data_IF_923201939380
#
_entry.id   IF_923201939380
#
_cell.length_a   1.000
_cell.length_b   1.000
_cell.length_c   1.000
_cell.angle_alpha   90.00
_cell.angle_beta   90.00
_cell.angle_gamma   90.00
#
_symmetry.space_group_name_H-M   'P 1'
#
loop_
_entity.id
_entity.type
_entity.pdbx_description
1 polymer ?
#
# COMPACT_ATOMS: atom_id res chain seq x y z
N UNK A 1 1.50 47.93 2.29
CA UNK A 1 0.99 46.97 1.36
C UNK A 1 -0.24 46.49 1.68
N UNK A 2 -1.40 46.65 0.49
CA UNK A 2 -2.37 46.46 0.80
C UNK A 2 -2.75 45.07 0.46
N UNK A 3 -4.23 44.64 0.47
CA UNK A 3 -4.75 43.08 0.30
C UNK A 3 -4.61 42.48 -1.18
N UNK A 4 -4.47 43.41 -2.25
CA UNK A 4 -4.68 43.60 -3.57
C UNK A 4 -2.83 43.09 -3.48
N UNK A 5 -1.80 43.63 -3.18
CA UNK A 5 -0.54 43.28 -3.34
C UNK A 5 -0.34 42.25 -2.51
N UNK A 6 -0.60 42.37 -1.68
CA UNK A 6 -0.12 40.89 -0.68
C UNK A 6 -0.59 39.48 -1.53
N UNK A 7 -1.71 39.51 -1.93
CA UNK A 7 -2.29 38.36 -2.77
C UNK A 7 -1.85 37.77 -4.17
N UNK A 8 -1.23 39.09 -5.10
CA UNK A 8 -0.40 38.65 -5.97
C UNK A 8 1.07 38.08 -5.45
N UNK A 9 1.60 38.43 -4.82
CA UNK A 9 2.71 38.36 -3.89
C UNK A 9 2.76 37.04 -3.47
N UNK A 10 1.51 36.61 -3.09
CA UNK A 10 1.30 35.52 -1.91
C UNK A 10 2.08 34.27 -2.95
N UNK A 11 1.83 33.60 -3.79
CA UNK A 11 3.28 32.88 -4.28
C UNK A 11 4.33 32.68 -3.84
N UNK A 12 4.93 33.57 -4.52
CA UNK A 12 6.39 33.60 -4.05
C UNK A 12 6.84 33.79 -2.75
N UNK A 13 5.66 34.54 -1.80
CA UNK A 13 5.56 34.02 -0.35
C UNK A 13 5.92 32.58 0.54
N UNK A 14 4.93 32.08 -0.30
CA UNK A 14 5.13 30.60 0.15
C UNK A 14 6.06 29.51 -0.38
N UNK A 15 6.40 29.95 -1.85
CA UNK A 15 8.09 29.63 -1.94
C UNK A 15 9.08 29.99 -1.11
N UNK A 16 9.38 30.94 0.18
CA UNK A 16 10.16 31.03 0.99
C UNK A 16 10.58 32.87 0.55
N UNK A 17 9.95 33.82 -0.28
CA UNK A 17 10.24 34.72 -0.25
C UNK A 17 9.77 35.94 0.40
N UNK A 18 9.82 36.06 2.11
CA UNK A 18 9.81 36.63 2.78
C UNK A 18 10.14 38.04 2.88
N UNK A 19 9.22 39.39 3.00
CA UNK A 19 9.58 40.65 3.04
C UNK A 19 9.10 41.32 4.27
N UNK A 20 10.07 42.01 5.19
CA UNK A 20 8.82 42.82 5.94
C UNK A 20 8.02 43.06 5.79
N UNK A 21 7.87 43.75 4.40
CA UNK A 21 6.66 44.68 4.57
C UNK A 21 5.33 43.74 4.33
N UNK A 22 5.68 42.15 4.06
CA UNK A 22 4.58 41.47 3.95
C UNK A 22 4.36 40.55 5.66
N UNK A 23 5.10 40.66 6.15
CA UNK A 23 4.80 40.43 7.46
C UNK A 23 4.08 41.44 8.48
N UNK A 24 4.56 42.64 8.29
CA UNK A 24 3.70 43.62 8.87
C UNK A 24 2.51 43.71 8.50
N UNK A 25 1.99 43.14 7.30
CA UNK A 25 0.43 43.46 6.93
C UNK A 25 -0.29 41.97 7.34
N UNK A 26 0.65 40.72 7.14
CA UNK A 26 -0.43 39.54 7.87
C UNK A 26 -0.79 39.95 9.17
N UNK A 27 0.50 40.62 9.90
CA UNK A 27 -0.02 41.26 11.36
C UNK A 27 -1.08 42.32 11.77
N UNK A 28 -1.69 43.45 10.87
CA UNK A 28 -2.44 43.83 10.89
C UNK A 28 -4.08 43.58 10.08
N UNK A 29 -4.03 42.46 9.04
CA UNK A 29 -5.22 41.99 8.40
C UNK A 29 -5.72 40.64 8.85
N UNK A 30 -6.00 40.75 9.28
CA UNK A 30 -6.87 39.64 9.84
C UNK A 30 -7.42 38.32 8.43
N UNK A 31 -7.82 39.07 7.32
CA UNK A 31 -8.67 38.55 6.17
C UNK A 31 -7.26 37.63 5.82
N UNK A 32 -5.94 38.50 5.37
CA UNK A 32 -4.93 37.54 4.57
C UNK A 32 -3.92 36.83 5.84
N UNK A 33 -4.53 37.24 6.91
CA UNK A 33 -3.71 35.93 7.73
C UNK A 33 -4.70 34.62 7.92
N UNK A 34 -5.87 34.89 7.77
CA UNK A 34 -6.72 33.85 7.91
C UNK A 34 -6.93 33.22 6.23
N UNK A 35 -6.62 33.89 5.43
CA UNK A 35 -6.74 33.25 3.99
C UNK A 35 -4.65 32.20 3.90
N UNK A 36 -4.08 33.00 4.55
CA UNK A 36 -2.66 32.09 4.89
C UNK A 36 -2.40 31.32 5.15
N UNK A 37 -4.03 31.22 6.44
CA UNK A 37 -3.82 29.87 7.50
C UNK A 37 -5.09 28.78 6.57
N UNK A 38 -5.26 29.34 5.79
CA UNK A 38 -6.27 27.90 5.63
C UNK A 38 -5.61 27.35 4.29
N UNK A 39 -4.61 27.98 3.34
CA UNK A 39 -3.56 27.64 2.73
C UNK A 39 -2.88 26.95 3.17
N UNK A 40 -2.37 26.88 3.97
CA UNK A 40 -1.30 26.64 4.93
C UNK A 40 -2.30 24.64 5.43
N UNK A 41 -3.28 25.02 5.94
CA UNK A 41 -4.01 23.91 6.13
C UNK A 41 -4.28 22.78 4.85
N UNK A 42 -4.47 23.59 3.65
CA UNK A 42 -4.60 22.75 2.25
C UNK A 42 -3.10 22.11 2.16
N UNK A 43 -2.59 22.50 2.17
CA UNK A 43 -1.00 22.26 1.99
C UNK A 43 -0.84 20.98 2.76
N UNK A 44 -0.60 21.19 3.86
CA UNK A 44 -0.45 19.86 4.86
C UNK A 44 -1.34 18.56 5.06
N UNK A 45 -2.29 19.33 4.62
CA UNK A 45 -3.78 17.93 4.53
C UNK A 45 -3.42 17.48 2.89
N UNK A 46 -2.66 18.46 2.00
CA UNK A 46 -2.75 17.65 0.66
C UNK A 46 -1.62 17.12 0.74
N UNK A 47 -0.54 16.79 1.50
CA UNK A 47 0.37 15.82 1.81
C UNK A 47 -0.11 14.68 1.76
N UNK A 48 -1.01 14.46 3.05
CA UNK A 48 -1.77 13.19 3.63
C UNK A 48 -2.73 12.50 1.87
N UNK A 49 -3.25 13.47 0.90
CA UNK A 49 -3.50 12.78 0.14
C UNK A 49 -2.65 12.39 -1.38
N UNK A 50 -1.57 12.24 -1.14
CA UNK A 50 -0.31 11.83 -1.82
C UNK A 50 -0.44 10.15 -1.31
N UNK A 51 -0.92 9.44 -2.21
CA UNK A 51 -0.55 8.14 -2.28
C UNK A 51 1.32 8.40 -2.31
N UNK A 52 1.92 7.33 -1.52
CA UNK A 52 3.14 7.43 -1.87
C UNK A 52 3.98 6.75 -2.61
N UNK A 53 4.18 8.00 -3.42
CA UNK A 53 5.08 7.72 -5.31
C UNK A 53 6.81 7.80 -4.40
N UNK A 54 6.97 6.87 -3.60
CA UNK A 54 8.38 6.48 -3.15
C UNK A 54 9.24 6.78 -4.67
N UNK A 55 10.38 7.65 -4.73
CA UNK A 55 11.53 7.91 -5.34
C UNK A 55 11.68 6.92 -5.90
N UNK A 56 12.07 6.36 -7.06
CA UNK A 56 12.67 5.20 -7.65
C UNK A 56 14.19 4.94 -6.78
N UNK A 57 14.65 3.73 -6.53
CA UNK A 57 15.97 3.23 -5.78
C UNK A 57 17.55 4.08 -5.96
N UNK A 58 17.48 4.56 -7.62
CA UNK A 58 18.44 5.38 -8.30
C UNK A 58 18.30 6.97 -7.71
N UNK A 59 17.54 7.57 -7.48
CA UNK A 59 17.06 8.30 -7.28
C UNK A 59 17.66 8.75 -5.80
N UNK A 60 17.45 7.62 -4.88
CA UNK A 60 17.91 8.08 -3.52
C UNK A 60 19.43 7.73 -3.53
N UNK A 61 20.21 6.59 -4.13
CA UNK A 61 21.32 6.23 -4.43
C UNK A 61 22.01 7.78 -4.74
N UNK A 62 21.64 8.38 -5.74
CA UNK A 62 22.51 9.89 -6.34
C UNK A 62 22.50 10.92 -5.04
N UNK A 63 21.16 10.91 -4.60
CA UNK A 63 21.39 12.15 -3.39
C UNK A 63 21.96 11.70 -2.50
N UNK A 64 22.17 10.28 -1.75
CA UNK A 64 23.13 9.88 -0.87
C UNK A 64 24.53 9.95 -1.29
N UNK A 65 25.06 10.08 -3.08
CA UNK A 65 25.84 9.91 -3.17
C UNK A 65 26.54 11.69 -2.89
N UNK A 66 25.25 12.74 -3.63
CA UNK A 66 25.61 13.70 -3.29
C UNK A 66 25.85 14.43 -2.00
N UNK A 67 25.11 14.18 -0.72
CA UNK A 67 24.99 14.49 0.39
C UNK A 67 26.29 13.97 1.02
N UNK A 68 27.07 13.14 0.86
CA UNK A 68 28.27 12.23 1.16
C UNK A 68 29.61 13.57 0.64
N UNK A 69 29.30 13.80 -0.51
CA UNK A 69 30.50 14.67 -0.98
C UNK A 69 30.25 16.04 -0.53
N UNK A 70 29.21 16.14 -0.05
CA UNK A 70 28.93 17.63 0.70
C UNK A 70 29.54 17.66 2.13
N UNK A 71 29.42 16.19 2.40
CA UNK A 71 29.93 16.03 3.76
C UNK A 71 29.14 16.17 4.65
N UNK A 72 27.36 16.16 4.41
CA UNK A 72 26.34 16.29 5.30
C UNK A 72 25.91 14.51 6.13
N UNK A 73 26.41 13.70 5.30
CA UNK A 73 26.39 12.32 6.01
C UNK A 73 28.03 11.76 6.16
N UNK A 74 28.18 11.63 7.25
CA UNK A 74 29.64 10.99 7.51
C UNK A 74 28.89 9.35 7.57
N UNK A 75 29.52 8.29 7.02
CA UNK A 75 29.24 7.24 7.79
C UNK A 75 29.79 6.66 9.24
N UNK A 76 28.89 6.24 9.60
CA UNK A 76 29.22 5.54 10.94
C UNK A 76 30.93 4.87 10.71
N UNK A 77 31.71 5.15 11.31
CA UNK A 77 33.15 4.79 11.92
C UNK A 77 33.08 3.48 12.87
N UNK A 78 32.25 2.45 12.51
CA UNK A 78 32.26 1.62 13.50
C UNK A 78 33.34 0.63 13.64
N UNK A 79 33.99 1.08 14.61
CA UNK A 79 35.49 -0.05 14.90
C UNK A 79 35.50 -1.23 14.48
N UNK A 80 35.82 -1.79 13.44
CA UNK A 80 35.81 -3.45 13.21
C UNK A 80 36.42 -4.33 14.57
N UNK A 81 35.63 -5.16 15.26
CA UNK A 81 36.39 -6.26 16.31
C UNK A 81 36.40 -7.10 15.24
N UNK A 82 37.94 -7.81 15.80
CA UNK A 82 38.33 -8.62 15.48
C UNK A 82 37.96 -10.12 15.77
N UNK A 83 37.23 -10.33 15.39
CA UNK A 83 36.35 -11.70 15.61
C UNK A 83 37.61 -13.38 15.62
N UNK A 84 38.44 -13.14 15.01
CA UNK A 84 39.34 -14.01 14.21
C UNK A 84 39.72 -14.87 15.82
N UNK A 85 39.71 -14.62 17.02
CA UNK A 85 40.34 -15.25 18.12
C UNK A 85 39.53 -15.81 18.70
N UNK A 86 38.18 -15.56 18.50
CA UNK A 86 37.02 -16.61 19.27
C UNK A 86 36.44 -18.08 18.12
N UNK A 87 36.91 -17.93 17.09
CA UNK A 87 36.05 -19.11 16.28
C UNK A 87 37.55 -20.21 16.58
N UNK A 88 38.47 -20.10 16.78
CA UNK A 88 39.38 -21.14 16.90
C UNK A 88 39.55 -22.10 18.60
N UNK A 89 39.04 -21.53 19.22
CA UNK A 89 38.38 -22.34 20.70
C UNK A 89 37.22 -22.81 20.42
N UNK A 90 36.18 -22.76 19.41
CA UNK A 90 35.01 -23.29 19.62
C UNK A 90 35.04 -24.87 18.67
N UNK A 91 36.14 -24.97 17.54
CA UNK A 91 36.68 -26.02 16.95
C UNK A 91 36.74 -27.79 17.63
N UNK A 92 37.49 -27.38 18.55
CA UNK A 92 37.69 -28.74 19.55
C UNK A 92 36.89 -29.25 20.32
N UNK A 93 35.42 -28.68 20.72
CA UNK A 93 34.29 -28.95 21.23
C UNK A 93 33.38 -30.03 20.44
N UNK A 94 33.41 -29.88 19.29
CA UNK A 94 32.72 -30.88 18.43
C UNK A 94 32.66 -31.88 17.75
N UNK A 95 33.81 -32.46 18.18
CA UNK A 95 33.91 -33.59 18.21
C UNK A 95 33.37 -35.16 18.70
N UNK A 96 32.60 -34.81 19.36
CA UNK A 96 32.00 -36.11 20.26
C UNK A 96 30.87 -36.26 19.35
N UNK A 97 29.41 -35.66 19.10
CA UNK A 97 28.23 -35.85 18.95
C UNK A 97 28.05 -36.34 17.54
N UNK A 98 28.73 -36.33 16.26
CA UNK A 98 29.04 -36.85 14.99
C UNK A 98 28.37 -38.23 15.08
N UNK A 99 29.09 -38.82 15.93
CA UNK A 99 28.98 -40.66 15.74
C UNK A 99 27.51 -40.88 16.34
N UNK A 100 26.58 -40.29 17.26
CA UNK A 100 25.20 -40.61 17.73
C UNK A 100 24.58 -40.29 16.48
N UNK A 101 24.38 -39.66 15.39
CA UNK A 101 23.29 -39.40 14.07
C UNK A 101 23.37 -40.32 13.47
N UNK A 102 24.50 -41.22 13.04
CA UNK A 102 24.75 -41.88 12.36
C UNK A 102 23.75 -43.30 12.58
N UNK A 103 23.72 -43.84 13.61
CA UNK A 103 22.93 -44.88 14.37
C UNK A 103 21.04 -44.14 13.75
N UNK A 104 20.73 -43.20 13.74
CA UNK A 104 19.21 -43.04 13.36
C UNK A 104 18.67 -42.87 12.75
N UNK A 105 19.52 -42.56 11.29
CA UNK A 105 19.72 -42.20 9.92
C UNK A 105 19.08 -44.02 9.56
N UNK A 106 20.09 -45.02 10.12
CA UNK A 106 20.05 -46.44 9.54
C UNK A 106 18.61 -46.87 9.77
N UNK A 107 17.94 -46.78 11.11
CA UNK A 107 16.81 -46.90 11.69
C UNK A 107 15.21 -45.90 10.91
N UNK A 108 15.54 -45.16 10.32
CA UNK A 108 14.39 -44.80 9.83
C UNK A 108 14.07 -45.65 8.18
N UNK A 109 14.92 -45.77 7.25
CA UNK A 109 14.93 -46.67 6.34
C UNK A 109 14.37 -48.08 6.21
N UNK A 110 14.16 -48.82 7.46
CA UNK A 110 13.33 -50.26 7.79
C UNK A 110 11.93 -49.80 7.98
N UNK A 111 11.40 -48.79 8.50
CA UNK A 111 9.90 -48.46 8.55
C UNK A 111 9.27 -47.98 7.31
N UNK A 112 8.58 -48.61 6.45
CA UNK A 112 7.70 -47.69 5.78
C UNK A 112 6.26 -48.10 6.43
N UNK A 113 5.42 -47.26 6.57
CA UNK A 113 4.33 -47.20 6.83
C UNK A 113 3.44 -46.54 5.54
N UNK A 114 2.99 -47.76 4.55
CA UNK A 114 1.78 -47.73 3.83
C UNK A 114 1.05 -46.63 3.95
N UNK A 115 1.31 -45.72 2.60
CA UNK A 115 0.13 -44.53 2.69
C UNK A 115 -0.80 -45.02 1.78
N UNK A 116 -1.63 -45.06 1.15
CA UNK A 116 -2.76 -45.27 0.17
C UNK A 116 -3.88 -43.93 0.67
N UNK A 117 -4.22 -43.61 -0.83
CA UNK A 117 -5.52 -42.46 -0.54
C UNK A 117 -5.06 -41.51 -0.06
N UNK A 118 -5.36 -39.81 -0.47
CA UNK A 118 -6.31 -39.60 -1.69
C UNK A 118 -6.21 -38.71 -2.69
N UNK A 119 -6.46 -38.33 -3.82
CA UNK A 119 -6.93 -37.63 -4.90
C UNK A 119 -7.95 -36.54 -4.37
N UNK A 120 -8.15 -35.38 -3.64
CA UNK A 120 -8.40 -34.72 -3.62
C UNK A 120 -9.13 -33.41 -4.45
N UNK A 121 -10.48 -34.20 -5.49
CA UNK A 121 -11.23 -33.10 -6.04
C UNK A 121 -11.26 -32.17 -5.52
N UNK A 122 -10.97 -30.88 -6.78
CA UNK A 122 -11.36 -29.31 -6.15
C UNK A 122 -12.86 -29.48 -6.62
N UNK A 123 -13.66 -29.68 -5.51
CA UNK A 123 -14.79 -29.38 -5.53
C UNK A 123 -15.45 -27.65 -4.99
N UNK A 124 -16.20 -26.81 -6.39
CA UNK A 124 -16.56 -25.93 -6.54
C UNK A 124 -17.93 -26.19 -5.73
N UNK A 125 -17.82 -25.52 -4.55
CA UNK A 125 -18.94 -25.55 -3.79
C UNK A 125 -19.30 -24.15 -3.91
N UNK A 126 -20.84 -24.56 -4.23
CA UNK A 126 -21.83 -23.36 -4.86
C UNK A 126 -22.91 -22.94 -3.08
N UNK A 127 -22.60 -21.77 -3.05
CA UNK A 127 -22.88 -21.06 -1.89
C UNK A 127 -24.23 -21.37 -0.68
N UNK A 128 -24.07 -21.28 0.75
CA UNK A 128 -25.50 -20.28 1.16
C UNK A 128 -25.97 -19.03 1.10
N UNK A 129 -27.37 -18.62 0.94
CA UNK A 129 -27.85 -17.62 0.50
C UNK A 129 -27.28 -16.37 1.31
N UNK A 130 -27.56 -14.99 0.45
CA UNK A 130 -27.09 -13.89 0.60
C UNK A 130 -27.47 -13.43 1.92
N UNK A 131 -26.51 -12.40 2.61
CA UNK A 131 -26.86 -11.45 3.16
C UNK A 131 -27.02 -10.32 2.43
N UNK A 132 -28.52 -9.73 2.25
CA UNK A 132 -28.80 -8.29 1.21
C UNK A 132 -27.12 -7.62 1.19
N UNK A 133 -26.79 -7.42 -0.14
CA UNK A 133 -25.89 -6.23 -0.62
C UNK A 133 -26.43 -5.16 0.29
N UNK A 134 -25.09 -4.30 1.29
CA UNK A 134 -25.64 -2.94 1.29
C UNK A 134 -24.57 -2.54 -0.20
N UNK A 135 -25.58 -2.42 -0.82
CA UNK A 135 -25.10 -1.18 -2.28
C UNK A 135 -24.62 -0.08 -1.69
N UNK A 136 -23.26 0.10 -2.43
CA UNK A 136 -21.89 1.40 -1.25
C UNK A 136 -23.02 2.64 -2.26
N UNK A 137 -22.97 3.64 -2.26
CA UNK A 137 -23.26 4.98 -2.63
C UNK A 137 -22.80 4.70 -3.68
N UNK A 138 -21.34 4.80 -3.79
CA UNK A 138 -20.53 4.31 -5.01
C UNK A 138 -21.13 3.50 -6.21
N UNK A 139 -21.40 2.57 -5.75
CA UNK A 139 -22.09 1.20 -6.52
C UNK A 139 -23.31 1.45 -7.40
N UNK A 140 -24.53 2.68 -6.19
CA UNK A 140 -25.37 3.06 -7.00
C UNK A 140 -25.28 4.24 -8.16
N UNK A 141 -24.04 4.89 -7.67
CA UNK A 141 -23.64 5.88 -8.82
C UNK A 141 -23.55 5.77 -9.97
N UNK A 142 -22.11 4.43 -10.12
CA UNK A 142 -22.04 3.23 -11.58
C UNK A 142 -22.68 2.78 -11.98
N UNK A 143 -23.96 2.36 -11.62
CA UNK A 143 -24.89 1.31 -11.80
C UNK A 143 -26.29 1.85 -12.32
N UNK A 144 -26.17 3.74 -12.28
CA UNK A 144 -26.74 5.06 -13.05
C UNK A 144 -26.23 5.13 -14.14
N UNK A 145 -24.80 5.80 -14.17
CA UNK A 145 -23.61 5.42 -15.41
C UNK A 145 -23.61 4.44 -16.40
N UNK A 146 -24.47 3.30 -15.66
CA UNK A 146 -24.98 2.07 -17.13
C UNK A 146 -25.73 1.94 -17.49
N UNK A 147 -26.80 3.02 -16.85
CA UNK A 147 -28.16 2.64 -17.27
C UNK A 147 -29.23 3.28 -18.62
N UNK A 148 -28.41 3.96 -19.29
CA UNK A 148 -28.34 3.97 -20.77
C UNK A 148 -27.99 2.71 -21.61
N UNK A 149 -27.54 1.97 -20.71
CA UNK A 149 -26.85 0.45 -21.96
C UNK A 149 -28.07 -0.05 -22.05
N UNK A 150 -27.69 -1.45 -23.05
CA UNK A 150 -28.84 -2.26 -23.50
C UNK A 150 -28.97 -3.24 -21.98
N UNK A 151 -29.98 -3.90 -22.28
CA UNK A 151 -30.44 -4.40 -20.84
C UNK A 151 -29.82 -5.70 -20.46
N UNK A 152 -28.87 -6.37 -21.68
CA UNK A 152 -28.39 -7.31 -21.32
C UNK A 152 -26.78 -6.62 -20.74
N UNK A 153 -26.30 -6.01 -21.17
CA UNK A 153 -25.09 -5.98 -20.77
C UNK A 153 -25.05 -5.15 -19.47
N UNK A 154 -26.18 -4.33 -19.52
CA UNK A 154 -26.27 -3.84 -17.44
C UNK A 154 -26.69 -4.94 -16.83
N UNK A 155 -26.95 -5.92 -17.12
CA UNK A 155 -27.47 -7.15 -16.33
C UNK A 155 -25.74 -8.26 -16.09
N UNK A 156 -25.10 -8.35 -17.36
CA UNK A 156 -24.02 -8.60 -17.17
C UNK A 156 -22.90 -7.73 -16.25
N UNK A 157 -22.96 -6.12 -16.57
CA UNK A 157 -22.35 -5.52 -15.62
C UNK A 157 -22.56 -4.82 -13.72
N UNK A 158 -23.84 -5.50 -13.38
CA UNK A 158 -24.56 -6.10 -12.02
C UNK A 158 -24.11 -6.96 -11.91
N UNK A 159 -24.23 -8.54 -12.02
CA UNK A 159 -23.48 -9.60 -12.14
C UNK A 159 -22.22 -9.42 -11.61
N UNK A 160 -21.04 -8.88 -12.52
CA UNK A 160 -19.98 -8.67 -12.07
C UNK A 160 -19.69 -7.62 -10.43
N UNK A 161 -19.92 -6.87 -11.11
CA UNK A 161 -20.33 -6.22 -9.85
C UNK A 161 -20.50 -6.94 -8.05
N UNK A 162 -21.57 -7.39 -8.21
CA UNK A 162 -21.92 -8.58 -7.46
C UNK A 162 -21.29 -9.47 -6.58
N UNK A 163 -20.22 -10.14 -8.23
CA UNK A 163 -18.92 -10.98 -7.73
C UNK A 163 -17.81 -9.96 -7.09
N UNK A 164 -17.54 -8.82 -7.25
CA UNK A 164 -16.76 -8.28 -6.72
C UNK A 164 -16.84 -7.74 -5.44
N UNK A 165 -18.26 -7.62 -4.54
CA UNK A 165 -18.94 -7.07 -3.83
C UNK A 165 -18.57 -8.52 -3.25
N UNK A 166 -18.68 -9.26 -3.01
CA UNK A 166 -18.33 -10.61 -2.35
C UNK A 166 -17.45 -11.09 -2.64
N UNK A 167 -15.97 -10.95 -3.37
CA UNK A 167 -14.81 -11.07 -3.26
C UNK A 167 -13.91 -10.28 -2.00
N UNK A 168 -14.67 -9.30 -1.89
CA UNK A 168 -13.88 -8.23 -1.04
C UNK A 168 -14.39 -8.64 0.56
N UNK A 169 -15.89 -9.22 0.73
CA UNK A 169 -16.61 -9.28 1.92
C UNK A 169 -15.35 -10.55 2.27
N UNK A 170 -14.93 -11.80 1.53
CA UNK A 170 -14.69 -12.73 1.78
C UNK A 170 -13.06 -12.30 2.15
N UNK A 171 -12.43 -11.66 1.43
CA UNK A 171 -11.00 -10.69 1.35
C UNK A 171 -10.84 -10.42 2.94
N UNK A 172 -12.11 -9.08 3.41
CA UNK A 172 -11.94 -8.53 4.81
C UNK A 172 -11.81 -9.43 5.92
N UNK A 173 -12.84 -10.71 5.36
CA UNK A 173 -13.00 -11.71 6.76
C UNK A 173 -11.75 -12.33 6.64
N UNK A 174 -11.09 -12.82 5.84
CA UNK A 174 -9.65 -13.00 5.69
C UNK A 174 -8.81 -12.70 6.56
N UNK A 175 -8.97 -11.05 6.69
CA UNK A 175 -8.07 -10.08 7.21
C UNK A 175 -9.02 -10.20 8.80
N UNK A 176 -9.85 -10.04 8.72
CA UNK A 176 -10.02 -9.50 9.95
C UNK A 176 -9.70 -11.00 10.82
N UNK A 177 -9.79 -12.22 10.34
CA UNK A 177 -9.07 -13.63 11.24
C UNK A 177 -8.15 -13.65 11.16
N UNK A 178 -6.78 -13.19 10.32
CA UNK A 178 -5.72 -13.14 10.69
C UNK A 178 -4.95 -11.73 9.85
N UNK A 179 -4.77 -10.69 10.74
CA UNK A 179 -4.55 -9.41 10.60
C UNK A 179 -3.08 -9.24 10.30
N UNK A 180 -2.58 -10.00 10.39
CA UNK A 180 -1.09 -10.46 9.97
C UNK A 180 -0.51 -11.12 8.86
N UNK A 181 -1.47 -11.86 8.35
CA UNK A 181 -0.72 -12.45 7.24
C UNK A 181 -0.67 -11.71 5.80
N UNK A 182 0.32 -11.56 5.74
CA UNK A 182 0.82 -10.90 4.51
C UNK A 182 -0.16 -11.11 3.23
N UNK A 183 -0.48 -12.02 2.72
CA UNK A 183 -1.09 -12.98 2.20
C UNK A 183 -2.79 -12.38 2.27
N UNK A 184 -3.52 -12.35 3.17
CA UNK A 184 -4.96 -11.82 3.30
C UNK A 184 -5.00 -10.43 3.08
N UNK A 185 -3.93 -9.87 3.56
CA UNK A 185 -3.62 -8.61 3.09
C UNK A 185 -3.54 -7.96 1.49
N UNK A 186 -2.56 -8.47 0.73
CA UNK A 186 -3.07 -8.91 -0.52
C UNK A 186 -3.97 -9.12 -0.90
N UNK A 187 -4.89 -10.19 -0.89
CA UNK A 187 -6.15 -10.43 -1.27
C UNK A 187 -7.07 -9.47 -1.34
N UNK A 188 -6.71 -8.64 0.00
CA UNK A 188 -8.13 -7.35 0.06
C UNK A 188 -7.56 -6.67 -0.79
N UNK A 189 -6.46 -6.14 -0.84
CA UNK A 189 -5.90 -4.97 -2.27
C UNK A 189 -6.62 -5.84 -3.94
N UNK A 190 -6.15 -6.77 -3.95
CA UNK A 190 -6.37 -7.14 -5.14
C UNK A 190 -8.30 -7.13 -5.38
N UNK A 191 -8.71 -7.66 -4.29
CA UNK A 191 -10.17 -7.34 -4.06
C UNK A 191 -10.77 -5.95 -4.68
N UNK A 192 -9.97 -5.12 -4.03
CA UNK A 192 -10.28 -3.55 -4.13
C UNK A 192 -9.73 -3.26 -5.62
N UNK A 193 -8.81 -4.04 -6.36
CA UNK A 193 -8.31 -3.37 -7.66
C UNK A 193 -8.99 -3.96 -8.38
N UNK A 194 -9.65 -5.07 -8.93
CA UNK A 194 -10.54 -6.17 -9.45
C UNK A 194 -11.68 -4.82 -9.68
N UNK A 195 -12.33 -4.19 -8.56
CA UNK A 195 -13.82 -3.92 -8.65
C UNK A 195 -13.56 -2.11 -9.10
N UNK A 196 -12.42 -1.60 -8.92
CA UNK A 196 -11.86 -0.20 -9.53
C UNK A 196 -11.71 -0.68 -11.17
N UNK A 197 -11.41 -1.60 -11.62
CA UNK A 197 -11.11 -2.16 -13.07
C UNK A 197 -12.64 -1.94 -13.86
N UNK A 198 -13.56 -2.82 -12.84
CA UNK A 198 -15.63 -2.39 -13.55
C UNK A 198 -15.83 -1.21 -13.46
N UNK A 199 -15.19 0.02 -12.46
CA UNK A 199 -15.37 0.99 -12.45
C UNK A 199 -15.05 1.77 -13.56
N UNK A 200 -13.63 1.51 -13.96
CA UNK A 200 -13.44 2.26 -15.46
C UNK A 200 -13.87 1.57 -16.22
N UNK A 201 -14.42 0.17 -16.68
CA UNK A 201 -15.66 -0.37 -17.70
C UNK A 201 -16.31 0.61 -17.88
N UNK A 202 -16.84 0.87 -16.88
CA UNK A 202 -18.46 1.95 -16.71
C UNK A 202 -18.42 2.98 -17.23
N UNK A 203 -16.99 3.83 -17.11
CA UNK A 203 -16.96 4.75 -17.51
C UNK A 203 -16.23 5.43 -18.81
N UNK A 204 -15.21 4.45 -19.29
CA UNK A 204 -14.77 4.28 -20.43
C UNK A 204 -16.14 4.05 -21.60
N UNK A 205 -16.58 3.55 -21.76
CA UNK A 205 -17.38 3.24 -22.15
C UNK A 205 -18.90 3.76 -22.52
N UNK A 206 -18.81 4.57 -21.28
CA UNK A 206 -19.72 5.66 -21.78
C UNK A 206 -19.41 7.02 -21.93
N UNK A 207 -18.36 6.82 -22.65
CA UNK A 207 -17.59 8.57 -22.63
C UNK A 207 -16.85 8.49 -24.24
N UNK A 208 -17.62 6.84 -24.59
CA UNK A 208 -17.73 6.73 -26.65
C UNK A 208 -18.42 7.33 -27.19
N UNK A 209 -19.84 7.72 -26.83
CA UNK A 209 -20.80 8.33 -27.84
C UNK A 209 -20.68 9.58 -27.35
N UNK A 210 -19.39 10.59 -28.59
CA UNK A 210 -20.05 11.58 -29.07
C UNK A 210 -19.83 11.69 -30.66
#
# INVERSE_FOLDING_TARGET
MNCGEFEQVLPDYLEGSQNPDQQAHLKTCSACSDLLADLNLISSQAVLLRESDEPSTRVWNLLESQLRREGLIHAPTLPRPSWHESLQRWRAAWVIPAAAAMIIAAGIKLYHPTRAGDSSTVARQSAPAPPTPKISAEDTAILNTVAARPPAQRASYRADLDRANAYIRDAEQSVRSDPSDMYNQQLLINAYEQKQMLYDLAVDRSGGEQ
#
